data_IF_184560644426
#
_entry.id   IF_184560644426
#
_cell.length_a   1.000
_cell.length_b   1.000
_cell.length_c   1.000
_cell.angle_alpha   90.00
_cell.angle_beta   90.00
_cell.angle_gamma   90.00
#
_symmetry.space_group_name_H-M   'P 1'
#
loop_
_entity.id
_entity.type
_entity.pdbx_description
1 polymer ?
#
# COMPACT_ATOMS: atom_id res chain seq x y z
N UNK A 1 -16.31 -14.54 19.80
CA UNK A 1 -16.64 -12.92 19.95
C UNK A 1 -18.01 -12.69 19.09
N UNK A 2 -18.78 -12.21 19.97
CA UNK A 2 -20.28 -11.80 18.69
C UNK A 2 -20.57 -10.52 18.44
N UNK A 3 -20.68 -9.93 17.31
CA UNK A 3 -20.32 -9.15 16.90
C UNK A 3 -21.84 -8.41 17.39
N UNK A 4 -21.82 -6.93 17.22
CA UNK A 4 -22.61 -6.27 17.70
C UNK A 4 -23.12 -5.60 16.34
N UNK A 5 -24.07 -5.18 16.39
CA UNK A 5 -24.84 -4.11 14.95
C UNK A 5 -24.09 -2.92 15.11
N UNK A 6 -23.62 -2.47 15.78
CA UNK A 6 -22.68 -1.38 16.06
C UNK A 6 -21.45 -1.20 15.28
N UNK A 7 -20.92 -2.62 15.81
CA UNK A 7 -19.72 -3.21 15.30
C UNK A 7 -19.57 -3.10 13.76
N UNK A 8 -20.47 -4.12 13.14
CA UNK A 8 -20.96 -3.76 11.48
C UNK A 8 -21.07 -2.93 10.57
N UNK A 9 -22.00 -1.77 11.68
CA UNK A 9 -22.52 -0.22 11.38
C UNK A 9 -21.19 0.41 10.90
N UNK A 10 -20.40 0.74 12.33
CA UNK A 10 -18.98 1.08 11.88
C UNK A 10 -18.12 1.07 10.86
N UNK A 11 -18.08 -0.46 10.32
CA UNK A 11 -17.08 -1.43 9.33
C UNK A 11 -17.91 -1.09 7.84
N UNK A 12 -18.98 -1.19 7.75
CA UNK A 12 -19.61 -0.82 6.49
C UNK A 12 -19.86 0.63 6.10
N UNK A 13 -20.14 1.85 7.50
CA UNK A 13 -19.80 3.08 7.05
C UNK A 13 -18.47 3.30 6.86
N UNK A 14 -17.70 2.67 7.85
CA UNK A 14 -16.03 2.72 7.01
C UNK A 14 -15.60 2.61 5.49
N UNK A 15 -15.92 1.72 5.00
CA UNK A 15 -16.02 1.06 3.42
C UNK A 15 -16.45 1.93 2.64
N UNK A 16 -18.08 2.28 2.69
CA UNK A 16 -18.83 2.95 2.14
C UNK A 16 -17.84 4.82 2.32
N UNK A 17 -17.82 4.73 3.09
CA UNK A 17 -16.83 6.96 3.03
C UNK A 17 -15.36 5.92 2.05
N UNK A 18 -14.55 5.03 1.89
CA UNK A 18 -13.80 5.12 1.25
C UNK A 18 -14.40 5.34 -0.10
N UNK A 19 -14.66 3.96 -0.34
CA UNK A 19 -15.36 4.32 -1.73
C UNK A 19 -16.32 5.74 -2.30
N UNK A 20 -16.45 6.25 -1.37
CA UNK A 20 -17.14 7.72 -1.91
C UNK A 20 -16.07 8.94 -2.05
N UNK A 21 -14.75 8.18 -1.66
CA UNK A 21 -13.24 9.85 -1.63
C UNK A 21 -13.19 9.13 -2.72
N UNK A 22 -12.58 7.92 -3.48
CA UNK A 22 -12.52 7.53 -4.33
C UNK A 22 -13.56 7.89 -5.74
N UNK A 23 -14.74 7.85 -5.39
CA UNK A 23 -15.34 8.91 -6.49
C UNK A 23 -15.62 10.13 -6.80
N UNK A 24 -15.60 10.79 -5.34
CA UNK A 24 -15.17 12.08 -5.51
C UNK A 24 -13.71 12.43 -6.10
N UNK A 25 -12.86 11.77 -6.11
CA UNK A 25 -11.72 12.33 -6.79
C UNK A 25 -11.07 11.75 -7.89
N UNK A 26 -12.53 11.06 -8.89
CA UNK A 26 -12.12 10.13 -9.93
C UNK A 26 -12.52 11.85 -11.09
N UNK A 27 -13.08 12.60 -10.88
CA UNK A 27 -12.89 13.86 -11.81
C UNK A 27 -11.41 14.11 -11.92
N UNK A 28 -10.89 14.65 -10.76
CA UNK A 28 -9.30 15.05 -10.72
C UNK A 28 -8.17 14.56 -10.96
N UNK A 29 -8.65 12.59 -10.93
CA UNK A 29 -7.98 11.83 -11.66
C UNK A 29 -7.64 11.60 -13.06
N UNK A 30 -8.95 11.74 -13.40
CA UNK A 30 -9.31 11.72 -14.92
C UNK A 30 -8.39 12.89 -15.95
N UNK A 31 -8.24 14.04 -15.18
CA UNK A 31 -7.47 15.15 -15.79
C UNK A 31 -6.57 14.93 -16.70
N UNK A 32 -5.80 14.48 -16.26
CA UNK A 32 -3.97 14.14 -17.20
C UNK A 32 -3.54 12.72 -16.59
N UNK A 33 -2.89 12.55 -17.01
CA UNK A 33 -1.40 11.20 -16.08
C UNK A 33 -0.84 11.94 -15.11
N UNK A 34 -0.57 12.91 -15.09
CA UNK A 34 0.37 13.48 -13.92
C UNK A 34 -0.71 13.59 -12.57
N UNK A 35 -1.93 14.05 -12.93
CA UNK A 35 -2.88 14.27 -11.99
C UNK A 35 -3.39 12.70 -11.12
N UNK A 36 -3.26 12.02 -12.27
CA UNK A 36 -3.27 10.64 -11.62
C UNK A 36 -2.45 9.87 -10.78
N UNK A 37 -1.11 10.04 -11.70
CA UNK A 37 0.06 9.67 -11.04
C UNK A 37 0.83 10.67 -10.21
N UNK A 38 0.88 12.03 -9.72
CA UNK A 38 1.78 12.75 -8.95
C UNK A 38 0.78 13.53 -8.28
N UNK A 39 -0.44 13.47 -8.42
CA UNK A 39 -1.49 14.65 -7.80
C UNK A 39 -1.18 16.11 -7.91
N UNK A 40 -0.58 16.04 -9.25
CA UNK A 40 -0.87 17.17 -10.47
C UNK A 40 0.29 18.11 -9.74
N UNK A 41 1.18 17.83 -8.59
CA UNK A 41 2.70 18.29 -7.78
C UNK A 41 1.96 19.50 -7.04
N UNK A 42 1.01 19.48 -7.02
CA UNK A 42 0.50 20.28 -5.56
C UNK A 42 0.12 20.23 -4.51
N UNK A 43 0.45 18.67 -4.29
CA UNK A 43 -0.11 18.43 -2.84
C UNK A 43 1.25 18.83 -1.87
N UNK A 44 0.32 19.38 -0.34
CA UNK A 44 1.26 20.17 0.54
C UNK A 44 2.38 19.04 1.04
N UNK A 45 3.73 19.69 1.64
CA UNK A 45 4.75 18.52 2.00
C UNK A 45 4.15 17.63 4.03
N UNK A 46 3.41 18.18 4.14
CA UNK A 46 2.67 17.17 5.24
C UNK A 46 1.66 16.12 4.77
N UNK A 47 0.87 16.35 3.62
CA UNK A 47 0.29 15.53 3.33
C UNK A 47 1.31 14.05 2.34
N UNK A 48 2.35 14.57 1.82
CA UNK A 48 3.52 13.84 0.89
C UNK A 48 4.02 13.16 2.48
N UNK A 49 4.11 13.66 3.47
CA UNK A 49 4.88 13.70 4.51
C UNK A 49 4.21 12.43 5.59
N UNK A 50 3.05 12.33 5.59
CA UNK A 50 1.81 11.49 5.78
C UNK A 50 1.58 10.07 5.08
N UNK A 51 1.66 10.10 3.62
CA UNK A 51 1.69 9.50 2.65
C UNK A 51 2.98 8.15 2.88
N UNK A 52 4.01 8.84 3.23
CA UNK A 52 5.10 8.34 2.71
C UNK A 52 5.15 7.57 4.31
N UNK A 53 4.98 8.04 5.12
CA UNK A 53 4.86 7.48 6.38
C UNK A 53 4.16 6.27 6.74
N UNK A 54 2.74 6.03 5.99
CA UNK A 54 1.87 5.79 5.73
C UNK A 54 1.74 4.31 5.08
N UNK A 55 2.90 4.33 4.01
CA UNK A 55 3.31 3.05 3.46
C UNK A 55 4.05 2.41 4.24
N UNK A 56 4.61 2.76 5.32
CA UNK A 56 5.53 1.82 5.65
C UNK A 56 4.64 1.12 7.08
N UNK A 57 3.51 1.83 7.35
CA UNK A 57 2.40 1.02 8.04
C UNK A 57 1.56 0.33 7.36
N UNK A 58 2.30 -1.42 7.59
CA UNK A 58 0.75 -2.55 7.31
C UNK A 58 0.43 -3.33 8.59
N UNK A 59 -1.08 -4.02 8.38
CA UNK A 59 -1.23 -4.89 9.42
C UNK A 59 -0.28 -6.10 9.89
N UNK A 60 0.65 -6.41 9.18
CA UNK A 60 1.55 -7.55 9.16
C UNK A 60 3.01 -7.09 9.65
N UNK A 61 3.19 -5.64 9.72
CA UNK A 61 4.43 -5.01 10.63
C UNK A 61 4.01 -4.65 11.82
N UNK A 62 2.48 -4.17 11.83
CA UNK A 62 2.26 -3.89 13.16
C UNK A 62 2.04 -5.15 14.37
N UNK A 63 1.63 -6.53 13.51
CA UNK A 63 2.00 -7.17 14.57
C UNK A 63 3.29 -8.23 14.61
N UNK A 64 4.26 -8.06 14.00
CA UNK A 64 5.73 -8.26 14.71
C UNK A 64 6.22 -7.33 15.17
N UNK A 65 6.00 -5.82 15.14
CA UNK A 65 6.71 -4.59 16.40
C UNK A 65 5.45 -5.18 17.69
N UNK A 66 3.95 -5.47 17.35
CA UNK A 66 3.56 -6.25 18.82
C UNK A 66 3.99 -7.54 19.85
N UNK A 67 4.83 -8.72 18.52
CA UNK A 67 5.67 -9.33 18.48
C UNK A 67 6.85 -9.30 19.03
N UNK A 68 7.28 -8.41 19.36
CA UNK A 68 8.71 -7.74 19.87
C UNK A 68 8.41 -7.13 20.68
N UNK A 69 7.25 -6.43 20.98
CA UNK A 69 6.89 -5.96 22.25
C UNK A 69 6.75 -6.87 23.60
N UNK A 70 6.02 -8.15 22.90
CA UNK A 70 5.62 -9.66 23.60
C UNK A 70 7.67 -10.14 24.35
N UNK A 71 8.39 -9.81 23.10
CA UNK A 71 8.92 -10.64 23.83
C UNK A 71 10.54 -9.91 24.22
N UNK A 72 10.53 -8.99 23.99
CA UNK A 72 11.90 -8.09 24.48
C UNK A 72 11.58 -6.93 25.27
N UNK A 73 9.78 -6.72 25.84
CA UNK A 73 9.70 -6.30 26.67
C UNK A 73 9.48 -4.16 25.84
N UNK A 74 9.79 -3.34 26.38
CA UNK A 74 9.96 -2.14 26.17
C UNK A 74 11.27 -1.53 25.39
N UNK A 75 12.01 -2.54 25.79
CA UNK A 75 13.35 -2.80 24.68
C UNK A 75 13.36 -2.61 23.23
N UNK A 76 12.16 -2.91 23.00
CA UNK A 76 11.67 -3.43 21.65
C UNK A 76 11.54 -1.93 20.72
N UNK A 77 11.46 -0.88 21.62
CA UNK A 77 11.13 0.25 21.13
C UNK A 77 12.45 0.62 20.10
N UNK A 78 13.78 0.26 20.43
CA UNK A 78 14.73 0.47 19.64
C UNK A 78 14.76 -0.07 18.42
N UNK A 79 13.91 -1.27 17.90
CA UNK A 79 14.19 -1.92 16.76
C UNK A 79 13.43 -1.43 15.91
N UNK A 80 12.76 -0.68 15.76
CA UNK A 80 12.55 0.52 14.60
C UNK A 80 13.02 1.87 14.45
N UNK A 81 14.20 1.59 15.36
CA UNK A 81 15.29 3.07 15.36
C UNK A 81 16.67 2.40 14.17
N UNK A 82 16.78 1.31 14.39
CA UNK A 82 17.33 0.15 13.87
C UNK A 82 17.10 0.76 11.45
N UNK A 83 16.06 0.03 11.73
CA UNK A 83 15.66 0.31 10.15
C UNK A 83 13.98 1.16 10.66
N UNK A 84 13.44 2.06 9.44
CA UNK A 84 14.00 2.45 8.33
C UNK A 84 14.14 4.17 8.51
N UNK A 85 14.13 5.32 9.68
CA UNK A 85 14.30 5.95 10.09
C UNK A 85 16.10 7.23 9.19
N UNK A 86 16.85 6.32 8.91
CA UNK A 86 18.37 6.58 8.62
C UNK A 86 18.03 6.69 7.05
N UNK A 87 17.54 5.61 6.81
CA UNK A 87 16.90 5.41 5.01
C UNK A 87 16.57 6.70 4.27
N UNK A 88 14.98 6.97 4.94
CA UNK A 88 14.58 8.41 4.55
C UNK A 88 14.93 9.65 4.84
N UNK A 89 16.08 9.70 6.15
CA UNK A 89 17.53 11.06 6.04
C UNK A 89 18.24 10.83 4.46
N UNK A 90 18.55 9.75 4.14
CA UNK A 90 19.02 9.38 3.55
C UNK A 90 19.09 9.93 2.02
N UNK A 91 17.66 9.33 1.79
CA UNK A 91 17.22 9.55 0.70
C UNK A 91 16.89 11.09 0.70
N UNK A 92 16.00 11.97 1.67
CA UNK A 92 15.83 13.09 1.56
C UNK A 92 16.84 13.97 1.58
N UNK A 93 18.18 13.31 2.12
CA UNK A 93 19.15 14.46 2.03
C UNK A 93 19.63 14.53 0.50
N UNK A 94 20.10 13.01 0.21
CA UNK A 94 21.12 13.07 -1.10
C UNK A 94 20.41 12.46 -2.47
N UNK A 95 19.22 12.16 -2.60
CA UNK A 95 18.41 11.62 -4.00
C UNK A 95 17.14 12.48 -3.90
N UNK A 96 16.21 13.33 -3.35
CA UNK A 96 15.15 14.13 -3.48
C UNK A 96 15.23 14.81 -3.93
N UNK A 97 16.77 16.01 -3.94
CA UNK A 97 16.96 16.72 -4.74
C UNK A 97 16.95 16.91 -6.29
N UNK A 98 17.66 15.41 -6.50
CA UNK A 98 17.93 14.99 -8.19
C UNK A 98 16.57 14.26 -8.75
N UNK A 99 15.75 13.64 -7.88
CA UNK A 99 14.40 13.36 -8.20
C UNK A 99 13.45 14.62 -8.43
N UNK A 100 13.54 15.49 -7.93
CA UNK A 100 12.86 16.85 -7.95
C UNK A 100 13.14 17.84 -9.84
N UNK A 101 14.57 17.28 -9.76
CA UNK A 101 15.09 18.14 -10.76
C UNK A 101 15.43 17.39 -12.06
N UNK A 102 14.82 16.09 -12.16
CA UNK A 102 14.86 15.04 -13.16
C UNK A 102 13.84 15.33 -13.74
N UNK A 103 12.55 15.28 -13.24
CA UNK A 103 10.87 15.56 -13.15
C UNK A 103 10.30 13.97 -14.32
N UNK A 104 11.66 13.34 -13.86
CA UNK A 104 10.54 11.91 -14.24
C UNK A 104 9.56 11.59 -13.53
N UNK A 105 8.82 10.26 -14.26
CA UNK A 105 7.57 9.85 -13.25
C UNK A 105 7.80 8.69 -13.02
N UNK A 106 8.91 7.79 -13.39
CA UNK A 106 9.14 6.89 -12.68
C UNK A 106 10.84 6.79 -12.75
N UNK A 107 11.19 5.70 -11.62
CA UNK A 107 12.52 5.40 -11.32
C UNK A 107 13.50 4.55 -12.22
N UNK A 108 12.41 3.80 -13.34
CA UNK A 108 13.12 3.17 -14.66
C UNK A 108 13.39 4.72 -15.74
N UNK A 109 12.25 5.65 -15.88
CA UNK A 109 12.75 6.70 -16.63
C UNK A 109 13.70 8.10 -15.74
N UNK A 110 13.67 7.62 -14.42
CA UNK A 110 14.81 8.12 -13.63
C UNK A 110 16.28 7.92 -14.34
N UNK A 111 16.58 6.60 -14.55
CA UNK A 111 17.71 5.61 -14.92
C UNK A 111 18.65 6.46 -16.08
N UNK A 112 17.51 6.97 -17.04
CA UNK A 112 17.83 7.34 -18.17
C UNK A 112 18.12 8.79 -17.96
N UNK A 113 18.03 9.38 -17.14
CA UNK A 113 18.51 10.84 -17.08
C UNK A 113 19.86 10.71 -16.48
N UNK A 114 20.24 9.44 -15.82
CA UNK A 114 21.91 9.20 -15.60
C UNK A 114 22.47 8.31 -16.40
N UNK A 115 21.89 7.36 -17.11
CA UNK A 115 22.79 6.53 -17.83
C UNK A 115 22.45 6.72 -19.68
N UNK A 116 21.61 8.25 -20.05
CA UNK A 116 21.29 8.27 -20.94
C UNK A 116 20.28 7.34 -21.60
N UNK A 117 20.07 7.67 -23.02
CA UNK A 117 18.91 6.97 -23.63
C UNK A 117 19.36 5.53 -25.03
N UNK A 118 20.93 5.51 -24.85
CA UNK A 118 21.47 4.74 -25.72
C UNK A 118 22.71 3.95 -25.36
N UNK A 119 22.41 2.72 -25.45
CA UNK A 119 23.56 2.06 -24.96
C UNK A 119 22.63 0.32 -24.29
N UNK A 120 23.43 -0.77 -24.89
CA UNK A 120 22.75 -2.30 -24.28
C UNK A 120 23.11 -2.41 -22.60
N UNK A 121 24.20 -1.08 -21.44
CA UNK A 121 23.52 -1.44 -20.43
C UNK A 121 22.56 -0.51 -19.53
N UNK A 122 21.84 0.66 -20.91
CA UNK A 122 21.28 1.30 -20.71
C UNK A 122 19.55 0.45 -20.75
N UNK A 123 19.31 -0.02 -21.96
CA UNK A 123 18.29 -0.85 -21.75
C UNK A 123 18.23 -2.55 -20.70
N UNK A 124 19.13 -2.81 -20.89
CA UNK A 124 19.43 -4.00 -19.70
C UNK A 124 18.98 -3.26 -18.07
N UNK A 125 19.45 -2.42 -17.85
CA UNK A 125 19.12 -1.87 -16.79
C UNK A 125 17.82 -1.39 -16.29
N UNK A 126 17.22 -0.70 -17.04
CA UNK A 126 15.75 -0.47 -17.49
C UNK A 126 14.73 -1.72 -16.91
N UNK A 127 15.26 -2.43 -18.10
CA UNK A 127 14.58 -4.07 -18.29
C UNK A 127 14.80 -4.54 -16.54
N UNK A 128 15.85 -4.83 -16.05
CA UNK A 128 15.64 -5.37 -14.97
C UNK A 128 15.09 -4.42 -13.55
N UNK A 129 15.18 -3.11 -13.58
CA UNK A 129 14.50 -2.33 -12.81
C UNK A 129 12.83 -2.18 -13.07
N UNK A 130 12.44 -2.51 -14.23
CA UNK A 130 11.29 -2.94 -14.46
C UNK A 130 10.38 -4.60 -13.87
N UNK A 131 11.39 -5.41 -13.91
CA UNK A 131 11.00 -6.67 -13.85
C UNK A 131 11.02 -6.87 -11.73
N UNK A 132 11.97 -6.02 -11.33
CA UNK A 132 12.27 -5.91 -9.98
C UNK A 132 10.88 -5.29 -9.53
N UNK A 133 10.57 -4.25 -9.91
CA UNK A 133 8.83 -3.38 -9.71
C UNK A 133 8.24 -4.41 -9.79
N UNK A 134 7.90 -4.87 -10.82
CA UNK A 134 6.30 -6.08 -10.86
C UNK A 134 7.06 -7.11 -9.90
N UNK A 135 8.06 -7.64 -9.69
CA UNK A 135 7.83 -8.62 -9.03
C UNK A 135 7.85 -8.42 -7.54
N UNK A 136 8.48 -7.68 -7.20
CA UNK A 136 8.38 -6.81 -5.73
C UNK A 136 6.87 -6.61 -5.49
N UNK A 137 6.51 -5.91 -6.56
CA UNK A 137 4.90 -5.45 -6.26
C UNK A 137 4.05 -6.30 -5.91
N UNK A 138 3.85 -7.50 -6.92
CA UNK A 138 2.87 -8.65 -6.89
C UNK A 138 3.67 -9.13 -5.54
N UNK A 139 4.75 -9.30 -4.53
CA UNK A 139 5.32 -9.99 -3.90
C UNK A 139 4.64 -9.28 -2.46
N UNK A 140 4.78 -8.06 -2.55
CA UNK A 140 4.28 -7.11 -1.48
C UNK A 140 2.42 -7.27 -1.48
N UNK A 141 1.92 -6.75 -2.53
CA UNK A 141 0.22 -6.87 -2.97
C UNK A 141 0.07 -8.39 -2.13
N UNK A 142 0.63 -9.44 -2.83
CA UNK A 142 0.35 -11.10 -2.00
C UNK A 142 0.85 -11.71 -0.62
N UNK A 143 1.66 -10.40 -0.06
CA UNK A 143 2.16 -10.40 1.40
C UNK A 143 0.78 -9.62 2.05
N UNK A 144 0.34 -8.15 1.43
CA UNK A 144 -0.56 -7.54 2.02
C UNK A 144 -1.48 -8.36 1.71
N UNK A 145 -2.49 -9.03 1.02
CA UNK A 145 -3.31 -9.64 0.97
C UNK A 145 -3.70 -10.80 1.71
N UNK A 146 -2.25 -11.50 2.02
CA UNK A 146 -2.08 -13.05 3.27
C UNK A 146 -2.81 -12.07 4.65
N UNK A 147 -1.49 -11.14 4.84
CA UNK A 147 -1.84 -10.34 6.13
C UNK A 147 -3.18 -10.14 6.50
N UNK A 148 -3.46 -9.20 5.72
CA UNK A 148 -5.20 -8.35 5.68
C UNK A 148 -5.98 -9.97 6.01
N UNK A 149 -5.86 -10.65 5.19
CA UNK A 149 -6.99 -11.75 5.10
C UNK A 149 -6.95 -12.82 6.56
N UNK A 150 -5.49 -13.11 6.87
CA UNK A 150 -5.50 -13.85 8.19
C UNK A 150 -6.11 -13.14 9.45
N UNK A 151 -5.94 -11.43 9.46
CA UNK A 151 -5.99 -10.81 10.25
C UNK A 151 -7.76 -10.65 10.73
N UNK A 152 -8.45 -10.31 9.54
CA UNK A 152 -10.00 -10.63 9.41
C UNK A 152 -10.53 -11.81 9.81
N UNK A 153 -9.93 -13.12 9.48
CA UNK A 153 -10.45 -14.09 10.07
C UNK A 153 -10.36 -14.48 11.38
N UNK A 154 -9.64 -13.65 12.28
CA UNK A 154 -9.71 -13.39 13.47
C UNK A 154 -10.99 -12.67 14.18
N UNK A 155 -11.36 -11.50 13.79
CA UNK A 155 -12.42 -10.99 14.01
C UNK A 155 -13.77 -11.30 13.55
N UNK A 156 -13.68 -11.83 12.22
CA UNK A 156 -15.18 -12.17 11.49
C UNK A 156 -14.52 -13.86 11.51
N UNK A 157 -15.17 -14.56 12.07
CA UNK A 157 -15.15 -15.92 12.29
C UNK A 157 -15.99 -17.01 10.58
N UNK A 158 -15.34 -17.81 10.25
CA UNK A 158 -15.87 -17.95 8.91
C UNK A 158 -17.27 -19.01 8.90
N UNK A 159 -17.37 -19.38 10.25
CA UNK A 159 -19.10 -19.89 10.59
C UNK A 159 -19.90 -18.83 10.62
N UNK A 160 -20.01 -17.40 11.04
CA UNK A 160 -20.41 -16.47 10.88
C UNK A 160 -20.81 -16.38 9.45
N UNK A 161 -20.07 -16.09 8.09
CA UNK A 161 -20.05 -16.01 6.70
C UNK A 161 -20.22 -17.43 6.15
N UNK A 162 -19.88 -18.51 6.19
CA UNK A 162 -19.96 -19.95 5.83
C UNK A 162 -22.06 -20.04 5.22
N UNK A 163 -22.66 -20.05 5.74
CA UNK A 163 -24.29 -19.64 5.48
C UNK A 163 -24.57 -18.80 4.30
N UNK A 164 -24.24 -17.55 4.13
CA UNK A 164 -24.29 -16.57 3.02
C UNK A 164 -23.68 -16.93 2.16
N UNK A 165 -22.38 -17.83 1.57
CA UNK A 165 -21.55 -18.19 0.56
C UNK A 165 -22.21 -19.45 -0.11
N UNK A 166 -22.30 -19.61 -1.49
CA UNK A 166 -23.13 -20.53 -2.72
C UNK A 166 -21.93 -21.59 -2.50
N UNK A 167 -20.51 -21.40 -2.26
CA UNK A 167 -19.93 -22.47 -2.29
C UNK A 167 -19.31 -22.77 -1.46
N UNK A 168 -18.28 -24.25 -1.04
CA UNK A 168 -17.50 -24.83 -0.35
C UNK A 168 -15.89 -23.73 -0.20
N UNK A 169 -15.58 -23.29 1.05
CA UNK A 169 -14.23 -22.82 0.91
C UNK A 169 -13.62 -23.89 1.71
N UNK A 170 -12.56 -24.26 1.84
CA UNK A 170 -11.80 -25.09 2.62
C UNK A 170 -11.28 -23.77 3.64
N UNK A 171 -10.89 -24.52 4.98
CA UNK A 171 -10.57 -23.68 5.73
C UNK A 171 -9.50 -23.04 5.28
N UNK A 172 -8.16 -23.61 5.17
CA UNK A 172 -6.80 -23.14 4.08
C UNK A 172 -6.89 -22.09 3.14
N UNK A 173 -8.39 -21.69 2.12
CA UNK A 173 -8.75 -20.61 1.38
C UNK A 173 -9.49 -19.65 2.51
N UNK A 174 -10.21 -19.56 3.64
CA UNK A 174 -10.66 -18.67 4.54
C UNK A 174 -10.07 -17.37 4.29
N UNK A 175 -8.84 -17.37 4.76
CA UNK A 175 -7.62 -15.84 4.73
C UNK A 175 -7.64 -15.65 3.23
N UNK A 176 -7.17 -16.18 2.41
CA UNK A 176 -7.44 -16.30 0.98
C UNK A 176 -8.78 -15.21 0.47
N UNK A 177 -10.04 -15.81 0.75
CA UNK A 177 -11.15 -15.23 0.34
C UNK A 177 -11.26 -14.10 0.77
N UNK A 178 -11.32 -13.47 2.09
CA UNK A 178 -11.49 -12.22 2.83
C UNK A 178 -10.47 -11.45 2.57
N UNK A 179 -8.86 -11.63 2.25
CA UNK A 179 -7.83 -11.03 1.44
C UNK A 179 -8.37 -10.24 -0.21
N UNK A 180 -9.37 -11.48 -0.76
CA UNK A 180 -9.69 -11.10 -2.10
C UNK A 180 -10.76 -9.84 -1.98
N UNK A 181 -11.59 -10.12 -1.16
CA UNK A 181 -13.12 -8.79 -1.00
C UNK A 181 -12.22 -7.64 -1.13
N UNK A 182 -11.57 -7.77 0.11
CA UNK A 182 -11.01 -6.05 0.65
C UNK A 182 -9.42 -5.64 -0.48
N UNK A 183 -8.97 -6.27 -0.92
CA UNK A 183 -8.02 -6.11 -1.82
C UNK A 183 -8.95 -5.72 -3.15
N UNK A 184 -10.28 -6.63 -3.64
CA UNK A 184 -10.91 -5.59 -4.87
C UNK A 184 -11.36 -4.39 -4.17
N UNK A 185 -12.11 -4.67 -3.02
CA UNK A 185 -12.39 -2.95 -2.46
C UNK A 185 -11.48 -1.40 -2.42
N UNK A 186 -9.96 -2.03 -2.27
CA UNK A 186 -9.05 -1.64 -2.26
C UNK A 186 -8.30 -0.76 -2.98
N UNK A 187 -8.59 -2.03 -4.48
CA UNK A 187 -8.52 -1.35 -6.01
C UNK A 187 -9.50 -0.79 -6.76
N UNK A 188 -10.87 -0.82 -6.18
CA UNK A 188 -11.57 -0.47 -6.96
C UNK A 188 -11.61 1.43 -6.47
N UNK A 189 -11.30 1.85 -4.92
CA UNK A 189 -11.17 3.36 -4.78
C UNK A 189 -9.37 3.81 -5.17
N UNK A 190 -9.16 2.92 -5.07
CA UNK A 190 -7.74 3.74 -5.80
C UNK A 190 -7.26 3.79 -7.12
N UNK A 191 -7.90 2.96 -8.31
CA UNK A 191 -8.56 3.11 -9.16
C UNK A 191 -8.71 4.70 -10.05
N UNK A 192 -9.53 4.64 -9.09
CA UNK A 192 -10.76 5.01 -9.43
C UNK A 192 -10.31 6.95 -9.10
N UNK A 193 -9.84 7.05 -7.92
CA UNK A 193 -9.29 8.64 -7.67
C UNK A 193 -7.85 8.88 -7.99
N UNK A 194 -7.36 7.40 -8.24
CA UNK A 194 -5.24 8.05 -8.70
C UNK A 194 -4.89 8.38 -6.94
N UNK A 195 -3.49 9.11 -7.33
CA UNK A 195 -3.27 9.85 -5.93
C UNK A 195 -3.71 10.39 -5.13
N UNK A 196 -4.59 11.37 -5.27
CA UNK A 196 -5.29 11.89 -5.05
C UNK A 196 -6.42 10.88 -3.53
N UNK A 197 -6.93 9.66 -4.13
CA UNK A 197 -7.39 9.15 -3.59
C UNK A 197 -6.79 8.44 -2.00
N UNK A 198 -5.44 8.15 -2.63
CA UNK A 198 -4.63 7.31 -1.54
C UNK A 198 -3.77 8.36 -0.32
N UNK A 199 -3.68 9.20 -1.05
CA UNK A 199 -2.90 11.00 -0.50
C UNK A 199 -3.97 11.88 -0.12
#
# INVERSE_FOLDING_TARGET
MKLQIIDIAIVIFYLIMMVLIGWYFKNKAKLNKESYLMGGKKLPWYMLGLSDASDMFDISGTMWMISLCFVYGVKSIWIPWLWPVFNQVFNMMFLSKWLRRSNANTGAEWLATRFGLSGTGVKASHNIVVAFAIISCLGFLAYGFVGLGKFIEVFVPWNLVEAYIPFDVQPQYVAHFYGIIFTLFAMFYSILGGMHSIV
#
